data_IF_306142671838
#
_entry.id   IF_306142671838
#
_cell.length_a   1.000
_cell.length_b   1.000
_cell.length_c   1.000
_cell.angle_alpha   90.00
_cell.angle_beta   90.00
_cell.angle_gamma   90.00
#
_symmetry.space_group_name_H-M   'P 1'
#
loop_
_entity.id
_entity.type
_entity.pdbx_description
1 polymer ?
#
# COMPACT_ATOMS: atom_id res chain seq x y z
N UNK A 1 28.84 17.76 -2.18
CA UNK A 1 27.87 18.63 -1.22
C UNK A 1 26.78 17.49 -1.17
N UNK A 2 26.06 16.34 -0.67
CA UNK A 2 25.38 15.44 -0.46
C UNK A 2 24.05 16.22 0.24
N UNK A 3 22.92 17.03 -0.38
CA UNK A 3 21.70 17.22 -0.51
C UNK A 3 21.12 16.85 0.95
N UNK A 4 21.05 17.78 2.25
CA UNK A 4 20.42 17.50 3.38
C UNK A 4 18.75 16.90 3.40
N UNK A 5 18.39 17.79 2.70
CA UNK A 5 17.31 17.48 2.34
C UNK A 5 16.66 15.77 0.94
N UNK A 6 17.60 15.37 0.62
CA UNK A 6 17.83 14.08 0.27
C UNK A 6 17.87 13.00 0.86
N UNK A 7 18.24 13.22 2.42
CA UNK A 7 18.13 11.77 3.22
C UNK A 7 16.87 11.60 4.08
N UNK A 8 16.45 13.22 4.53
CA UNK A 8 15.25 12.85 4.92
C UNK A 8 13.83 12.12 4.29
N UNK A 9 13.62 12.50 3.10
CA UNK A 9 13.12 12.22 2.00
C UNK A 9 12.98 10.31 1.83
N UNK A 10 14.08 10.31 1.96
CA UNK A 10 14.70 8.74 1.51
C UNK A 10 14.20 7.80 2.80
N UNK A 11 14.52 8.36 4.11
CA UNK A 11 13.74 7.97 5.46
C UNK A 11 12.76 7.99 5.53
N UNK A 12 11.88 8.95 5.36
CA UNK A 12 10.16 8.90 5.17
C UNK A 12 9.82 8.07 4.31
N UNK A 13 10.22 8.14 3.13
CA UNK A 13 9.64 7.02 1.98
C UNK A 13 10.56 5.38 2.49
N UNK A 14 11.42 5.27 3.15
CA UNK A 14 11.31 4.04 3.89
C UNK A 14 10.45 3.51 5.09
N UNK A 15 10.02 4.66 5.64
CA UNK A 15 9.51 4.22 7.22
C UNK A 15 7.99 3.85 6.39
N UNK A 16 7.56 4.91 5.39
CA UNK A 16 5.87 4.89 4.88
C UNK A 16 6.31 3.26 4.05
N UNK A 17 7.20 2.71 3.23
CA UNK A 17 6.79 2.18 2.78
C UNK A 17 6.92 0.18 3.50
N UNK A 18 7.69 0.04 4.69
CA UNK A 18 7.70 -0.52 5.44
C UNK A 18 6.18 -0.75 6.01
N UNK A 19 5.65 0.74 6.87
CA UNK A 19 4.52 0.22 7.20
C UNK A 19 3.18 0.26 6.17
N UNK A 20 3.43 0.43 5.11
CA UNK A 20 2.49 0.21 4.13
C UNK A 20 2.46 -1.43 3.57
N UNK A 21 4.10 -2.25 3.74
CA UNK A 21 4.04 -3.01 3.10
C UNK A 21 3.88 -4.46 4.37
N UNK A 22 3.94 -3.90 5.83
CA UNK A 22 3.61 -4.86 6.86
C UNK A 22 2.16 -5.32 6.82
N UNK A 23 1.28 -4.28 6.38
CA UNK A 23 0.28 -3.89 7.02
C UNK A 23 -0.58 -5.04 5.44
N UNK A 24 0.09 -4.73 4.69
CA UNK A 24 -0.51 -5.16 3.46
C UNK A 24 -0.18 -6.56 3.15
N UNK A 25 0.95 -6.85 4.20
CA UNK A 25 1.25 -8.49 4.04
C UNK A 25 0.50 -9.37 4.83
N UNK A 26 0.02 -8.65 6.23
CA UNK A 26 -0.38 -9.23 7.46
C UNK A 26 -1.96 -9.43 6.97
N UNK A 27 -2.65 -8.12 5.87
CA UNK A 27 -4.26 -8.13 5.56
C UNK A 27 -3.98 -9.12 4.85
N UNK A 28 -2.97 -9.57 3.73
CA UNK A 28 -3.30 -10.25 2.64
C UNK A 28 -3.12 -12.46 3.43
N UNK A 29 -2.54 -12.20 4.52
CA UNK A 29 -2.80 -13.28 5.88
C UNK A 29 -3.92 -13.73 6.05
N UNK A 30 -4.26 -12.64 6.64
CA UNK A 30 -5.94 -12.26 7.22
C UNK A 30 -6.69 -13.19 6.57
N UNK A 31 -6.84 -12.48 4.95
CA UNK A 31 -7.60 -12.72 3.88
C UNK A 31 -7.61 -14.21 3.42
N UNK A 32 -6.16 -14.69 3.77
CA UNK A 32 -6.01 -16.30 2.97
C UNK A 32 -5.97 -17.40 4.08
N UNK A 33 -6.65 -17.13 5.12
CA UNK A 33 -7.26 -17.72 6.43
C UNK A 33 -8.62 -17.38 5.76
N UNK A 34 -9.48 -17.00 5.11
CA UNK A 34 -11.29 -17.35 4.44
C UNK A 34 -11.47 -18.64 3.87
N UNK A 35 -12.32 -19.25 4.13
CA UNK A 35 -12.70 -20.13 3.28
C UNK A 35 -12.96 -19.95 1.52
N UNK A 36 -13.35 -18.35 1.68
CA UNK A 36 -13.90 -18.18 0.14
C UNK A 36 -12.28 -17.99 -0.64
N UNK A 37 -11.32 -17.80 0.06
CA UNK A 37 -9.68 -17.45 -0.34
C UNK A 37 -9.59 -18.94 -0.98
N UNK A 38 -9.84 -19.82 -0.20
CA UNK A 38 -9.53 -21.00 -0.26
C UNK A 38 -9.81 -22.10 -1.37
N UNK A 39 -11.44 -21.74 -2.02
CA UNK A 39 -12.30 -21.91 -3.14
C UNK A 39 -11.64 -21.13 -4.01
N UNK A 40 -11.41 -19.73 -3.91
CA UNK A 40 -10.46 -19.11 -5.46
C UNK A 40 -9.26 -19.80 -5.27
N UNK A 41 -8.22 -20.28 -4.86
CA UNK A 41 -7.38 -20.84 -4.79
C UNK A 41 -7.47 -21.98 -5.72
N UNK A 42 -8.20 -22.76 -5.26
CA UNK A 42 -8.66 -24.13 -5.66
C UNK A 42 -8.69 -23.88 -7.16
N UNK A 43 -9.71 -23.06 -7.85
CA UNK A 43 -10.51 -22.74 -8.98
C UNK A 43 -9.23 -22.31 -9.38
N UNK A 44 -8.47 -21.42 -9.81
CA UNK A 44 -6.89 -21.29 -10.02
C UNK A 44 -5.72 -21.65 -10.32
N UNK A 45 -6.04 -23.12 -9.26
CA UNK A 45 -4.72 -24.09 -9.44
C UNK A 45 -3.49 -22.89 -8.65
N UNK A 46 -4.02 -22.03 -8.28
CA UNK A 46 -2.96 -21.17 -7.70
C UNK A 46 -1.86 -21.82 -6.12
N UNK A 47 -0.57 -21.11 -6.33
CA UNK A 47 0.38 -21.91 -5.04
C UNK A 47 -0.16 -22.18 -3.78
N UNK A 48 0.50 -22.60 -3.55
CA UNK A 48 0.22 -22.93 -1.77
C UNK A 48 0.12 -21.88 -1.32
N UNK A 49 -0.69 -22.00 0.03
CA UNK A 49 -0.66 -21.30 0.96
C UNK A 49 0.47 -20.35 1.77
N UNK A 50 1.30 -20.84 1.42
CA UNK A 50 2.75 -20.77 2.24
C UNK A 50 3.06 -19.35 0.70
N UNK A 51 3.17 -19.95 -0.32
CA UNK A 51 3.46 -19.88 -1.46
C UNK A 51 3.00 -17.50 -1.50
N UNK A 52 1.78 -17.82 -1.36
CA UNK A 52 1.03 -16.49 -1.15
C UNK A 52 1.23 -15.49 -0.01
N UNK A 53 1.21 -16.52 0.96
CA UNK A 53 2.66 -15.36 2.04
C UNK A 53 3.47 -14.90 2.01
N UNK A 54 4.40 -15.52 1.15
CA UNK A 54 6.16 -15.50 0.69
C UNK A 54 5.73 -14.18 -0.12
N UNK A 55 5.20 -14.39 -1.20
CA UNK A 55 4.81 -13.74 -2.44
C UNK A 55 4.35 -12.21 -2.22
N UNK A 56 3.70 -11.97 -1.22
CA UNK A 56 2.67 -10.90 -0.89
C UNK A 56 3.46 -9.56 -0.21
N UNK A 57 4.71 -10.20 0.50
CA UNK A 57 5.42 -9.45 1.46
C UNK A 57 6.25 -8.60 0.16
N UNK A 58 7.36 -9.19 -0.57
CA UNK A 58 8.23 -8.30 -1.45
C UNK A 58 6.86 -7.57 -2.44
N UNK A 59 5.61 -8.29 -2.82
CA UNK A 59 4.40 -7.49 -3.49
C UNK A 59 3.82 -6.27 -2.46
N UNK A 60 3.35 -5.94 -1.54
CA UNK A 60 3.45 -5.28 -0.58
C UNK A 60 4.31 -4.10 -0.53
N UNK A 61 5.56 -4.39 -0.23
CA UNK A 61 6.88 -3.95 -0.01
C UNK A 61 6.68 -2.86 -1.63
N UNK A 62 7.19 -3.51 -2.87
CA UNK A 62 6.91 -2.64 -3.86
C UNK A 62 5.01 -1.50 -4.07
N UNK A 63 4.66 -2.52 -3.84
CA UNK A 63 2.94 -1.46 -3.70
C UNK A 63 3.32 -0.24 -2.82
N UNK A 64 3.38 -0.54 -1.39
CA UNK A 64 4.30 0.49 -0.49
C UNK A 64 5.13 1.04 -0.81
N UNK A 65 5.81 0.99 -1.66
CA UNK A 65 6.98 1.95 -2.37
C UNK A 65 6.34 3.10 -3.45
N UNK A 66 5.84 2.43 -4.42
CA UNK A 66 4.81 2.92 -5.47
C UNK A 66 4.02 4.23 -4.60
N UNK A 67 3.19 3.40 -3.73
CA UNK A 67 2.15 4.41 -3.34
C UNK A 67 2.97 5.85 -2.16
N UNK A 68 4.11 5.34 -1.64
CA UNK A 68 4.55 6.48 -0.78
C UNK A 68 4.77 7.26 -1.55
N UNK A 69 5.85 6.60 -2.61
CA UNK A 69 6.47 7.91 -3.48
C UNK A 69 5.28 8.84 -4.33
N UNK A 70 4.63 7.64 -4.96
CA UNK A 70 3.36 9.08 -5.75
C UNK A 70 2.89 10.06 -4.48
N UNK A 71 2.95 9.30 -3.05
CA UNK A 71 2.08 10.52 -2.23
C UNK A 71 2.98 11.55 -1.93
N UNK A 72 4.34 11.43 -1.99
CA UNK A 72 5.49 12.44 -1.65
C UNK A 72 5.61 12.97 -3.01
N UNK A 73 5.46 12.74 -4.26
CA UNK A 73 5.81 13.31 -4.87
C UNK A 73 4.78 14.61 -5.74
N UNK A 74 3.07 13.56 -5.87
CA UNK A 74 2.43 14.32 -6.46
C UNK A 74 1.09 14.82 -5.21
N UNK A 75 1.68 15.21 -3.68
CA UNK A 75 1.11 15.94 -2.64
C UNK A 75 0.59 16.87 -3.78
N UNK A 76 1.08 17.99 -4.32
CA UNK A 76 0.75 19.38 -4.29
C UNK A 76 0.08 19.26 -5.36
N UNK A 77 -0.31 18.51 -6.22
CA UNK A 77 -1.44 18.17 -7.46
C UNK A 77 -2.61 17.52 -6.97
N UNK A 78 -2.59 16.79 -6.19
CA UNK A 78 -4.38 16.00 -5.54
C UNK A 78 -5.03 17.28 -4.62
N UNK A 79 -6.08 17.31 -5.07
CA UNK A 79 -7.21 18.84 -4.39
C UNK A 79 -7.61 18.12 -2.89
N UNK A 80 -7.36 17.12 -2.41
CA UNK A 80 -7.29 16.76 -1.00
C UNK A 80 -6.72 17.52 0.26
N UNK A 81 -7.52 18.24 1.20
CA UNK A 81 -6.84 18.78 2.00
C UNK A 81 -5.82 17.24 2.98
N UNK A 82 -6.90 16.56 3.32
CA UNK A 82 -6.80 15.58 4.07
C UNK A 82 -5.61 14.15 3.48
N UNK A 83 -4.21 14.31 4.07
CA UNK A 83 -3.36 12.96 3.90
C UNK A 83 -3.49 11.80 3.63
N UNK A 84 -4.89 11.64 4.43
CA UNK A 84 -5.10 10.10 4.68
C UNK A 84 -6.45 9.80 3.48
N UNK A 85 -6.70 10.91 2.85
CA UNK A 85 -8.01 10.75 1.60
C UNK A 85 -7.15 10.63 0.40
N UNK A 86 -5.67 11.05 0.32
CA UNK A 86 -4.59 11.05 -0.97
C UNK A 86 -4.45 9.41 -1.11
N UNK A 87 -3.37 9.55 0.01
CA UNK A 87 -3.04 7.87 0.43
C UNK A 87 -4.08 6.80 -0.44
N UNK A 88 -5.64 6.82 -0.06
CA UNK A 88 -6.43 6.01 -0.61
C UNK A 88 -6.59 6.08 -1.82
N UNK A 89 -6.74 7.03 -1.96
CA UNK A 89 -7.16 7.56 -3.56
C UNK A 89 -5.81 7.27 -4.55
N UNK A 90 -4.68 7.02 -4.24
CA UNK A 90 -3.30 6.62 -4.58
C UNK A 90 -3.36 5.23 -4.77
N UNK A 91 -4.13 4.69 -3.81
CA UNK A 91 -4.09 3.02 -3.02
C UNK A 91 -5.23 2.56 -4.14
N UNK A 92 -6.22 3.11 -4.12
CA UNK A 92 -7.24 2.44 -4.95
C UNK A 92 -7.19 2.80 -6.42
N UNK A 93 -6.22 3.32 -7.05
CA UNK A 93 -5.55 3.97 -8.73
C UNK A 93 -4.68 2.39 -8.51
N UNK A 94 -4.24 2.31 -7.35
CA UNK A 94 -2.90 0.83 -7.72
C UNK A 94 -3.62 0.25 -7.45
N UNK A 95 -5.21 -0.58 -6.84
CA UNK A 95 -5.88 -1.16 -7.01
C UNK A 95 -6.67 -1.62 -8.43
N UNK A 96 -6.78 -0.57 -8.76
CA UNK A 96 -7.47 -0.65 -10.97
C UNK A 96 -6.49 -0.80 -11.27
N UNK A 97 -5.10 -0.08 -11.23
CA UNK A 97 -3.97 -0.71 -12.11
C UNK A 97 -3.92 -2.47 -12.35
N UNK A 98 -3.69 -2.69 -10.79
CA UNK A 98 -3.08 -4.31 -10.47
C UNK A 98 -4.19 -5.27 -10.98
N UNK A 99 -5.21 -4.62 -11.12
CA UNK A 99 -6.79 -5.40 -11.14
C UNK A 99 -6.47 -5.51 -12.87
N UNK A 100 -6.11 -4.54 -13.33
CA UNK A 100 -6.38 -4.50 -14.78
C UNK A 100 -5.03 -5.19 -15.54
N UNK A 101 -4.19 -5.60 -14.76
CA UNK A 101 -2.64 -6.29 -14.88
C UNK A 101 -2.96 -7.32 -14.52
N UNK A 102 -4.15 -8.01 -13.35
CA UNK A 102 -4.42 -9.12 -13.58
C UNK A 102 -5.51 -9.89 -14.20
N UNK A 103 -6.15 -8.87 -14.73
CA UNK A 103 -7.68 -9.74 -15.60
C UNK A 103 -6.96 -9.63 -17.46
N UNK A 104 -6.11 -8.86 -17.90
CA UNK A 104 -5.63 -9.41 -18.99
C UNK A 104 -4.73 -10.76 -19.08
N UNK A 105 -4.34 -11.51 -18.52
CA UNK A 105 -3.95 -12.23 -18.39
C UNK A 105 -4.96 -13.62 -18.71
N UNK A 106 -5.77 -13.23 -17.68
CA UNK A 106 -6.91 -14.14 -17.67
C UNK A 106 -7.98 -14.34 -18.95
N UNK A 107 -8.32 -13.47 -19.52
CA UNK A 107 -9.25 -12.85 -20.98
C UNK A 107 -8.72 -13.66 -21.76
N UNK A 108 -7.23 -13.62 -22.25
CA UNK A 108 -6.66 -14.73 -22.99
C UNK A 108 -6.67 -16.03 -22.84
N UNK A 109 -6.74 -16.17 -21.40
CA UNK A 109 -6.27 -18.22 -21.40
C UNK A 109 -7.96 -18.64 -21.21
N UNK A 110 -8.82 -18.00 -21.72
CA UNK A 110 -10.43 -18.48 -22.45
C UNK A 110 -11.16 -18.77 -21.57
N UNK A 111 -11.19 -18.59 -20.31
CA UNK A 111 -11.97 -19.16 -18.96
C UNK A 111 -13.26 -19.04 -19.17
N UNK A 112 -14.61 -19.53 -19.33
CA UNK A 112 -15.92 -19.30 -18.55
C UNK A 112 -15.56 -18.76 -17.02
N UNK A 113 -16.90 -17.51 -17.22
CA UNK A 113 -16.82 -16.92 -15.77
C UNK A 113 -15.99 -15.95 -15.16
N UNK A 114 -14.93 -15.59 -16.23
CA UNK A 114 -14.26 -14.14 -16.00
C UNK A 114 -14.85 -13.47 -14.82
N UNK A 115 -16.04 -12.65 -15.62
CA UNK A 115 -16.43 -11.92 -14.33
C UNK A 115 -16.83 -12.25 -13.11
N UNK A 116 -17.29 -13.55 -12.45
CA UNK A 116 -17.43 -13.96 -11.16
C UNK A 116 -16.04 -13.30 -10.21
N UNK A 117 -14.99 -14.38 -10.97
CA UNK A 117 -13.56 -14.82 -10.28
C UNK A 117 -13.13 -13.24 -10.55
N UNK A 118 -13.37 -12.40 -10.97
CA UNK A 118 -12.87 -11.15 -11.36
C UNK A 118 -12.97 -10.37 -9.77
N UNK A 119 -14.50 -10.38 -9.54
CA UNK A 119 -15.38 -9.26 -9.00
C UNK A 119 -14.56 -10.34 -7.44
N UNK A 120 -14.38 -11.62 -6.68
CA UNK A 120 -13.98 -12.56 -5.92
C UNK A 120 -12.60 -11.79 -5.91
N UNK A 121 -11.75 -12.01 -6.98
CA UNK A 121 -10.40 -11.23 -6.79
C UNK A 121 -10.22 -9.39 -6.29
N UNK A 122 -11.45 -8.64 -7.01
CA UNK A 122 -11.06 -7.78 -6.38
C UNK A 122 -11.90 -7.52 -5.02
N UNK A 123 -12.57 -8.69 -4.46
CA UNK A 123 -13.16 -8.10 -3.00
C UNK A 123 -12.29 -8.57 -2.28
N UNK A 124 -11.63 -9.79 -2.38
CA UNK A 124 -10.15 -10.12 -1.39
C UNK A 124 -8.69 -9.25 -1.78
N UNK A 125 -8.75 -8.18 -2.46
CA UNK A 125 -7.72 -6.90 -2.99
C UNK A 125 -8.07 -5.75 -2.04
N UNK A 126 -9.58 -5.50 -2.10
CA UNK A 126 -10.04 -4.44 -1.89
C UNK A 126 -9.18 -3.98 -0.39
N UNK A 127 -9.53 -4.61 0.54
CA UNK A 127 -9.04 -4.04 1.84
C UNK A 127 -7.89 -4.00 2.00
N UNK A 128 -6.64 -4.96 1.13
CA UNK A 128 -5.46 -4.95 0.91
C UNK A 128 -4.96 -3.27 1.03
N UNK A 129 -5.51 -2.82 -0.05
CA UNK A 129 -5.17 -1.47 -0.61
C UNK A 129 -5.89 -0.80 0.14
N UNK A 130 -7.32 -1.14 0.65
CA UNK A 130 -7.61 0.06 1.35
C UNK A 130 -6.65 0.51 2.83
N UNK A 131 -6.02 -1.06 3.52
CA UNK A 131 -5.43 -0.63 4.68
C UNK A 131 -4.16 0.01 4.54
N UNK A 132 -3.56 -0.53 3.49
CA UNK A 132 -1.80 0.22 3.12
C UNK A 132 -2.55 1.33 2.87
N UNK A 133 -3.65 2.24 2.02
CA UNK A 133 -3.54 3.49 2.06
C UNK A 133 -4.15 4.47 3.36
N UNK A 134 -5.02 3.69 3.82
CA UNK A 134 -5.03 4.17 5.48
C UNK A 134 -3.58 4.66 6.42
N UNK A 135 -2.60 3.24 6.23
CA UNK A 135 -1.86 3.68 7.33
C UNK A 135 -0.56 4.28 6.46
N UNK A 136 -0.28 4.18 5.42
CA UNK A 136 0.70 4.93 4.45
C UNK A 136 0.23 6.57 4.67
N UNK A 137 -0.94 7.31 4.94
CA UNK A 137 -1.65 8.18 5.24
C UNK A 137 -1.54 9.12 6.86
N UNK A 138 -1.79 7.68 7.62
CA UNK A 138 -1.93 8.35 8.68
C UNK A 138 -0.10 8.46 9.47
N UNK A 139 0.79 7.71 8.64
CA UNK A 139 2.15 7.80 8.91
C UNK A 139 2.40 8.95 8.05
N UNK A 140 2.19 9.30 7.28
CA UNK A 140 2.85 10.76 6.23
C UNK A 140 2.33 11.55 7.21
N UNK A 141 0.93 11.80 7.81
CA UNK A 141 0.48 13.17 8.59
C UNK A 141 1.32 13.29 9.87
N UNK A 142 1.52 11.67 10.36
CA UNK A 142 2.46 12.05 11.93
C UNK A 142 4.10 11.99 11.68
N UNK A 143 4.51 11.61 10.29
CA UNK A 143 5.77 12.19 10.16
C UNK A 143 5.63 13.53 9.37
N UNK A 144 4.86 14.35 9.16
CA UNK A 144 4.50 15.53 9.18
C UNK A 144 4.60 16.46 9.66
N UNK A 145 3.59 16.27 11.29
CA UNK A 145 3.08 16.55 12.57
C UNK A 145 4.66 16.36 13.53
N UNK A 146 5.26 15.60 13.49
CA UNK A 146 6.24 15.68 14.51
C UNK A 146 7.71 15.46 14.09
N UNK A 147 7.66 16.48 12.56
CA UNK A 147 9.37 16.78 12.67
C UNK A 147 8.27 18.94 12.15
N UNK A 148 8.08 19.20 13.06
CA UNK A 148 7.52 20.80 12.98
C UNK A 148 8.86 21.30 13.68
N UNK A 149 10.30 21.80 12.83
CA UNK A 149 11.47 22.17 13.36
C UNK A 149 11.45 23.35 14.56
N UNK A 150 10.03 23.72 14.23
CA UNK A 150 9.22 25.07 15.17
C UNK A 150 9.09 24.16 16.79
N UNK A 151 8.29 23.33 16.70
CA UNK A 151 8.22 22.67 17.81
C UNK A 151 9.37 22.01 18.71
N UNK A 152 10.32 21.86 17.99
CA UNK A 152 11.71 21.35 18.70
C UNK A 152 12.41 22.05 19.09
N UNK A 153 12.46 23.43 18.61
CA UNK A 153 13.62 24.50 18.88
C UNK A 153 13.27 25.38 19.91
N UNK A 154 12.13 25.22 20.38
CA UNK A 154 11.27 26.06 21.66
C UNK A 154 11.73 24.90 23.19
N UNK A 155 11.70 23.57 22.81
CA UNK A 155 11.97 22.49 23.84
C UNK A 155 14.13 22.49 24.44
N UNK A 156 14.66 23.87 23.52
CA UNK A 156 16.10 23.56 23.90
C UNK A 156 16.77 24.78 24.11
N UNK A 157 16.49 25.72 24.77
CA UNK A 157 16.84 26.91 25.89
C UNK A 157 16.35 26.80 27.15
N UNK A 158 16.39 25.81 27.97
CA UNK A 158 16.81 26.01 29.79
C UNK A 158 17.60 24.59 30.46
N UNK A 159 18.51 24.56 29.42
CA UNK A 159 19.38 23.74 30.23
C UNK A 159 20.90 24.70 30.21
N UNK A 160 20.86 25.58 31.31
CA UNK A 160 22.22 26.41 31.57
C UNK A 160 21.98 26.23 33.29
#
# INVERSE_FOLDING_TARGET
>A
MLKKGSTILSKKLFILTIGGGVVFWLTTIAISLLPVAAEYRSAFSKANIQTVWVASLPAGLIIGCCVSYSLLRFFDKIPTKNPILKSVIISLIALVIMTILNLVPYSFLGQRDILHYFLIGIMLDAPRFLFLGIVIGYLYRRLHKGFDPSANASMSPQAE
#
